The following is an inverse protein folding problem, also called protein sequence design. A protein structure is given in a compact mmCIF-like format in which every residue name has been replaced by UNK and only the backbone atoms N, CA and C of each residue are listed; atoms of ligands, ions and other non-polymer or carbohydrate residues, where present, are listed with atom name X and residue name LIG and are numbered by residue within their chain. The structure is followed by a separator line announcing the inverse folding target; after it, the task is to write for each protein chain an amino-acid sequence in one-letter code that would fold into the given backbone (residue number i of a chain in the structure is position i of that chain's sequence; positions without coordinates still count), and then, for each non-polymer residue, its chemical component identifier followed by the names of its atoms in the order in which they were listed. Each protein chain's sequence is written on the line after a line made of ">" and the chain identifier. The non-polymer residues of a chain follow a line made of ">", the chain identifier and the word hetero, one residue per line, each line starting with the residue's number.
data_IF_801866217168
#
_entry.id   IF_801866217168
#
_cell.length_a   1.000
_cell.length_b   1.000
_cell.length_c   1.000
_cell.angle_alpha   90.00
_cell.angle_beta   90.00
_cell.angle_gamma   90.00
#
_symmetry.space_group_name_H-M   'P 1'
#
loop_
_entity.id
_entity.type
_entity.pdbx_description
1 polymer ?
#
# COMPACT_ATOMS: atom_id res chain seq x y z
N UNK A 1 60.08 30.41 44.31
CA UNK A 1 58.71 29.67 44.16
C UNK A 1 58.20 29.49 43.13
N UNK A 2 58.10 28.93 42.32
CA UNK A 2 57.00 28.79 40.86
C UNK A 2 55.52 28.80 41.01
N UNK A 3 54.73 29.64 40.83
CA UNK A 3 53.51 29.44 40.87
C UNK A 3 52.95 28.54 39.65
N UNK A 4 52.20 27.53 40.21
CA UNK A 4 51.29 26.95 39.16
C UNK A 4 51.09 27.45 37.72
N UNK A 5 51.12 26.46 36.71
CA UNK A 5 50.92 26.65 35.53
C UNK A 5 49.73 26.50 35.00
N UNK A 6 49.08 27.80 34.60
CA UNK A 6 47.52 27.13 34.19
C UNK A 6 47.38 26.12 32.98
N UNK A 7 46.51 25.26 32.63
CA UNK A 7 46.12 24.32 31.93
C UNK A 7 45.74 25.26 30.57
N UNK A 8 46.82 24.37 29.37
CA UNK A 8 46.12 25.21 28.06
C UNK A 8 44.79 24.77 27.41
N UNK A 9 44.21 25.99 27.14
CA UNK A 9 42.93 25.75 26.62
C UNK A 9 42.66 24.34 25.78
N UNK A 10 41.87 23.59 26.11
CA UNK A 10 41.28 22.37 24.77
C UNK A 10 40.70 23.28 23.81
N UNK A 11 41.69 22.16 22.82
CA UNK A 11 40.78 22.97 21.50
C UNK A 11 39.40 22.87 21.08
N UNK A 12 38.76 23.87 20.60
CA UNK A 12 37.77 24.20 20.40
C UNK A 12 37.45 22.71 19.28
N UNK A 13 36.55 21.84 19.63
CA UNK A 13 36.19 20.93 18.33
C UNK A 13 35.82 21.38 17.47
N UNK A 14 36.33 20.71 16.45
CA UNK A 14 35.93 21.48 15.13
C UNK A 14 34.64 20.94 14.87
N UNK A 15 33.39 21.68 15.00
CA UNK A 15 32.20 21.67 14.76
C UNK A 15 32.07 21.61 13.27
N UNK A 16 32.02 20.38 12.51
CA UNK A 16 31.66 19.79 11.03
C UNK A 16 30.41 20.41 10.75
N UNK A 17 30.36 20.66 9.85
CA UNK A 17 29.20 21.37 9.54
C UNK A 17 28.08 20.46 9.58
N UNK A 18 26.50 20.74 10.30
CA UNK A 18 25.31 19.59 10.02
C UNK A 18 24.78 19.04 9.02
N UNK A 19 25.45 17.78 9.22
CA UNK A 19 24.31 16.65 8.28
C UNK A 19 23.10 16.99 7.34
N UNK A 20 22.79 16.83 6.57
CA UNK A 20 21.71 17.11 5.96
C UNK A 20 20.43 15.95 6.52
N UNK A 21 20.79 15.51 7.59
CA UNK A 21 19.82 14.56 8.23
C UNK A 21 19.78 15.57 9.52
N UNK A 22 21.00 16.05 10.23
CA UNK A 22 20.72 16.41 11.21
C UNK A 22 20.21 18.25 11.16
N UNK A 23 20.42 18.84 9.99
CA UNK A 23 19.60 19.88 9.21
C UNK A 23 18.09 19.32 9.11
N UNK A 24 17.56 18.36 9.02
CA UNK A 24 16.28 18.32 8.45
C UNK A 24 15.41 18.03 10.12
N UNK A 25 16.05 17.06 11.01
CA UNK A 25 15.76 17.15 12.54
C UNK A 25 15.50 18.44 12.94
N UNK A 26 16.28 19.51 12.78
CA UNK A 26 16.79 20.65 13.29
C UNK A 26 15.47 21.67 13.00
N UNK A 27 15.01 21.37 11.32
CA UNK A 27 13.70 21.76 10.67
C UNK A 27 12.42 21.56 11.23
N UNK A 28 12.42 19.85 11.50
CA UNK A 28 11.33 19.29 12.22
C UNK A 28 11.05 19.60 13.71
N UNK A 29 11.89 19.82 14.25
CA UNK A 29 11.64 20.04 15.50
C UNK A 29 11.58 21.67 15.92
N UNK A 30 11.69 22.62 14.77
CA UNK A 30 11.13 23.69 14.77
C UNK A 30 9.75 23.95 13.72
N UNK A 31 8.95 22.61 13.27
CA UNK A 31 7.84 22.61 12.52
C UNK A 31 8.17 23.22 11.50
N UNK A 32 9.07 23.08 11.03
CA UNK A 32 8.94 23.74 9.42
C UNK A 32 9.26 22.78 8.27
N UNK A 33 8.61 22.70 7.49
CA UNK A 33 8.58 21.35 6.53
C UNK A 33 9.59 21.25 6.00
N UNK A 34 9.70 19.65 5.21
CA UNK A 34 11.04 19.62 4.40
C UNK A 34 10.24 19.25 3.35
N UNK A 35 11.09 20.12 1.63
CA UNK A 35 10.62 19.74 1.18
C UNK A 35 10.75 18.30 0.03
N UNK A 36 9.94 17.79 -0.89
CA UNK A 36 10.42 16.97 -1.51
C UNK A 36 12.08 16.30 -1.62
N UNK A 37 12.66 16.92 -2.28
CA UNK A 37 13.94 16.78 -2.29
C UNK A 37 14.81 16.71 -1.00
N UNK A 38 14.68 17.32 -0.03
CA UNK A 38 15.46 17.08 1.33
C UNK A 38 15.15 15.81 2.16
N UNK A 39 13.41 15.97 1.96
CA UNK A 39 13.18 14.22 2.02
C UNK A 39 13.58 12.88 1.52
N UNK A 40 13.93 13.27 0.07
CA UNK A 40 14.46 12.16 -0.53
C UNK A 40 15.99 11.97 0.08
N UNK A 41 16.24 12.92 0.21
CA UNK A 41 17.90 12.78 0.72
C UNK A 41 18.02 11.72 1.98
N UNK A 42 17.01 12.45 3.16
CA UNK A 42 17.37 12.09 4.53
C UNK A 42 17.22 10.43 4.08
N UNK A 43 15.93 10.56 3.79
CA UNK A 43 15.06 8.87 4.11
C UNK A 43 15.99 7.97 2.80
N UNK A 44 16.87 9.03 2.03
CA UNK A 44 18.40 7.79 1.00
C UNK A 44 19.13 7.14 1.72
N UNK A 45 19.63 8.60 2.76
CA UNK A 45 20.40 7.76 4.00
C UNK A 45 20.08 7.11 4.76
N UNK A 46 18.68 6.97 5.45
CA UNK A 46 18.36 6.44 6.47
C UNK A 46 18.11 4.60 5.09
N UNK A 47 17.57 4.57 4.01
CA UNK A 47 17.57 3.47 3.68
C UNK A 47 19.10 2.74 3.61
N UNK A 48 20.16 3.41 3.27
CA UNK A 48 21.40 3.27 3.22
C UNK A 48 22.15 2.50 4.00
N UNK A 49 21.18 2.97 5.53
CA UNK A 49 22.03 2.67 6.79
C UNK A 49 22.58 3.73 7.09
N UNK A 50 22.68 4.51 6.60
CA UNK A 50 23.96 5.76 7.47
C UNK A 50 23.26 6.39 8.31
N UNK A 51 22.08 6.44 8.82
CA UNK A 51 21.46 6.63 9.93
C UNK A 51 21.63 6.16 11.04
N UNK A 52 21.83 6.88 12.25
CA UNK A 52 21.59 5.86 13.40
C UNK A 52 20.30 5.39 13.97
N UNK A 53 19.91 4.79 14.79
CA UNK A 53 18.36 4.84 15.38
C UNK A 53 17.81 5.87 16.18
N UNK A 54 18.86 6.79 16.69
CA UNK A 54 18.43 7.97 17.54
C UNK A 54 18.08 9.14 16.45
N UNK A 55 18.79 8.87 15.45
CA UNK A 55 18.37 10.03 14.20
C UNK A 55 17.21 9.42 13.47
N UNK A 56 16.41 8.21 12.93
CA UNK A 56 15.48 7.54 12.24
C UNK A 56 14.80 8.11 13.33
N UNK A 57 14.53 7.75 14.43
CA UNK A 57 13.47 8.26 15.48
C UNK A 57 13.00 9.41 15.63
N UNK A 58 13.96 10.23 15.73
CA UNK A 58 13.92 11.60 15.72
C UNK A 58 13.38 12.33 14.26
N UNK A 59 13.43 11.58 13.05
CA UNK A 59 12.89 12.09 11.78
C UNK A 59 11.68 11.57 11.71
N UNK A 60 11.21 10.20 12.15
CA UNK A 60 9.90 9.82 12.22
C UNK A 60 8.92 10.60 13.21
N UNK A 61 9.33 10.63 14.30
CA UNK A 61 8.74 11.40 15.64
C UNK A 61 8.79 12.79 14.95
N UNK A 62 9.88 13.86 14.56
CA UNK A 62 9.70 15.19 14.04
C UNK A 62 8.49 15.35 13.15
N UNK A 63 8.21 14.48 11.76
CA UNK A 63 7.55 14.43 10.88
C UNK A 63 6.04 14.23 11.85
N UNK A 64 5.84 13.63 12.73
CA UNK A 64 4.39 12.95 12.79
C UNK A 64 4.01 13.99 13.96
N UNK A 65 5.26 14.60 14.72
CA UNK A 65 4.71 15.57 15.92
C UNK A 65 4.21 16.99 14.85
N UNK A 66 5.00 16.98 13.67
CA UNK A 66 4.27 18.29 13.23
C UNK A 66 2.86 18.25 11.79
N UNK A 67 3.20 17.16 11.86
CA UNK A 67 2.29 16.30 10.72
C UNK A 67 2.86 16.72 9.41
N UNK A 68 2.81 15.43 8.81
CA UNK A 68 3.42 15.03 7.63
C UNK A 68 2.52 16.19 5.88
N UNK A 69 3.40 16.18 5.74
CA UNK A 69 2.68 16.81 3.82
C UNK A 69 3.14 15.90 2.97
N UNK A 70 2.37 16.30 1.79
CA UNK A 70 2.30 15.28 0.30
C UNK A 70 3.97 15.57 -0.29
N UNK A 71 4.16 16.74 0.27
CA UNK A 71 5.49 16.53 -0.84
C UNK A 71 6.92 15.64 0.23
N UNK A 72 6.39 15.85 1.66
CA UNK A 72 7.40 14.62 2.63
C UNK A 72 7.07 13.27 2.38
N UNK A 73 6.01 12.75 2.34
CA UNK A 73 4.70 11.70 1.94
C UNK A 73 5.90 11.31 0.25
N UNK A 74 5.95 11.97 -0.50
CA UNK A 74 5.98 11.89 -1.64
C UNK A 74 7.91 11.50 -1.96
N UNK A 75 9.14 12.82 -1.09
CA UNK A 75 9.76 12.41 -0.89
C UNK A 75 10.70 11.33 -0.50
N UNK A 76 9.78 10.49 0.77
CA UNK A 76 10.04 9.54 1.26
C UNK A 76 9.88 8.45 0.82
N UNK A 77 8.29 8.46 -0.25
CA UNK A 77 8.12 7.11 -0.88
C UNK A 77 9.37 6.75 -2.38
N UNK A 78 9.99 8.26 -2.86
CA UNK A 78 11.53 8.24 -3.73
C UNK A 78 12.13 6.97 -3.69
N UNK A 79 12.86 7.91 -2.27
CA UNK A 79 13.81 7.12 -1.45
C UNK A 79 13.73 5.55 -0.91
N UNK A 80 12.74 5.30 -0.96
CA UNK A 80 12.15 4.21 -0.47
C UNK A 80 12.13 3.10 -1.91
N UNK A 81 11.78 4.14 -3.30
CA UNK A 81 11.55 3.12 -4.42
C UNK A 81 13.04 3.31 -5.16
N UNK A 82 13.64 4.02 -4.75
CA UNK A 82 14.80 4.38 -5.17
C UNK A 82 16.11 2.88 -4.63
N UNK A 83 15.81 3.01 -3.88
CA UNK A 83 16.24 1.41 -2.90
C UNK A 83 15.64 -0.11 -2.64
N UNK A 84 14.46 -0.05 -3.89
CA UNK A 84 13.95 -1.04 -3.88
C UNK A 84 14.21 -2.25 -5.37
N UNK A 85 13.93 -3.88 -4.89
CA UNK A 85 14.39 -4.69 -5.96
C UNK A 85 13.09 -4.47 -6.66
N UNK A 86 13.23 -3.76 -8.41
CA UNK A 86 12.63 -4.02 -9.35
C UNK A 86 12.18 -4.83 -9.54
N UNK A 87 11.00 -4.95 -10.29
CA UNK A 87 10.07 -6.14 -11.12
C UNK A 87 9.79 -5.85 -12.64
N UNK A 88 10.71 -6.09 -13.07
CA UNK A 88 9.92 -5.64 -14.89
C UNK A 88 8.32 -6.07 -14.96
N UNK A 89 7.74 -5.43 -15.20
CA UNK A 89 6.46 -5.25 -15.59
C UNK A 89 6.32 -4.45 -17.19
N UNK A 90 5.41 -4.73 -17.93
CA UNK A 90 5.23 -4.08 -19.27
C UNK A 90 3.49 -4.65 -18.79
N UNK A 91 2.72 -3.30 -19.30
CA UNK A 91 1.08 -3.74 -19.52
C UNK A 91 0.67 -2.88 -19.56
N UNK A 92 -0.46 -2.22 -20.71
CA UNK A 92 -1.56 -0.93 -20.54
C UNK A 92 -2.09 -1.39 -19.88
N UNK A 93 -2.38 -1.90 -18.51
CA UNK A 93 -3.74 -2.19 -17.89
C UNK A 93 -2.90 -2.60 -16.25
N UNK A 94 -1.81 -2.26 -16.23
CA UNK A 94 -0.94 -3.02 -14.95
C UNK A 94 -1.87 -1.71 -13.80
N UNK A 95 -2.10 -2.72 -12.49
CA UNK A 95 -2.89 -2.11 -11.58
C UNK A 95 -2.50 -2.78 -10.58
N UNK A 96 -2.74 -2.48 -9.45
CA UNK A 96 -1.81 -2.65 -7.76
C UNK A 96 -3.67 -2.35 -6.63
N UNK A 97 -3.81 -3.51 -6.14
CA UNK A 97 -5.03 -2.89 -5.05
C UNK A 97 -4.54 -3.02 -3.89
N UNK A 98 -3.94 -2.09 -3.16
CA UNK A 98 -3.64 -2.60 -1.55
C UNK A 98 -3.89 -1.46 -0.72
N UNK A 99 -3.68 -1.18 0.30
CA UNK A 99 -4.80 -0.59 1.71
C UNK A 99 -3.36 -0.21 2.75
N UNK A 100 -3.16 0.58 3.44
CA UNK A 100 -2.57 0.85 4.82
C UNK A 100 -2.46 -0.10 5.53
N UNK A 101 -3.71 -0.63 5.96
CA UNK A 101 -4.18 -1.54 7.07
C UNK A 101 -4.34 -1.12 8.12
N UNK A 102 -5.12 -1.39 9.53
CA UNK A 102 -5.31 -1.03 10.30
C UNK A 102 -6.50 -0.21 10.63
N UNK A 103 -7.86 -1.01 9.91
CA UNK A 103 -8.63 -0.04 9.58
C UNK A 103 -9.66 -0.46 11.26
N UNK A 104 -10.60 0.31 11.65
CA UNK A 104 -11.46 -0.23 12.86
C UNK A 104 -12.62 -1.22 12.62
N UNK A 105 -12.70 -1.45 11.14
CA UNK A 105 -13.27 -2.61 10.91
C UNK A 105 -12.75 -4.06 10.22
N UNK A 106 -12.43 -5.16 11.14
CA UNK A 106 -11.33 -6.12 10.74
C UNK A 106 -12.24 -7.00 9.58
N UNK A 107 -11.72 -7.04 8.34
CA UNK A 107 -12.74 -7.55 7.23
C UNK A 107 -11.64 -8.80 6.48
N UNK A 108 -12.54 -9.80 5.65
CA UNK A 108 -11.59 -10.68 4.97
C UNK A 108 -10.68 -10.08 4.14
N UNK A 109 -9.86 -10.67 3.42
CA UNK A 109 -9.14 -9.91 2.18
C UNK A 109 -9.51 -9.65 1.14
N UNK A 110 -10.28 -8.81 1.22
CA UNK A 110 -11.24 -7.63 0.03
C UNK A 110 -10.05 -7.68 -1.32
N UNK A 111 -9.18 -6.85 -1.01
CA UNK A 111 -8.11 -6.31 -1.52
C UNK A 111 -8.08 -7.52 -2.55
N UNK A 112 -7.24 -8.47 -2.00
CA UNK A 112 -7.06 -9.56 -2.79
C UNK A 112 -7.69 -10.35 -3.23
N UNK A 113 -8.73 -10.53 -3.15
CA UNK A 113 -10.49 -11.29 -3.88
C UNK A 113 -10.26 -10.28 -5.34
N UNK A 114 -10.64 -8.90 -5.22
CA UNK A 114 -10.96 -8.01 -6.28
C UNK A 114 -9.86 -8.20 -7.56
N UNK A 115 -8.63 -8.59 -6.83
CA UNK A 115 -7.57 -8.26 -7.56
C UNK A 115 -7.19 -9.93 -8.67
N UNK A 116 -8.22 -10.59 -8.29
CA UNK A 116 -8.72 -11.58 -9.14
C UNK A 116 -9.57 -11.42 -10.00
N UNK A 117 -10.31 -10.81 -9.43
CA UNK A 117 -11.50 -10.36 -10.48
C UNK A 117 -11.49 -9.41 -11.50
N UNK A 118 -10.23 -8.21 -10.99
CA UNK A 118 -9.93 -7.69 -12.08
C UNK A 118 -8.93 -7.79 -12.97
N UNK A 119 -7.86 -8.82 -12.43
CA UNK A 119 -7.45 -10.02 -13.73
C UNK A 119 -8.04 -10.70 -14.42
N UNK A 120 -9.09 -11.22 -13.97
CA UNK A 120 -10.61 -11.81 -14.93
C UNK A 120 -11.00 -10.91 -15.98
N UNK A 121 -10.90 -9.93 -15.47
CA UNK A 121 -11.54 -8.38 -16.28
C UNK A 121 -10.62 -8.34 -17.66
N UNK A 122 -9.03 -8.71 -17.55
CA UNK A 122 -8.40 -7.97 -18.35
C UNK A 122 -7.27 -7.22 -17.65
N UNK A 123 -7.41 -6.65 -16.66
CA UNK A 123 -6.37 -6.16 -16.09
C UNK A 123 -4.57 -7.30 -15.89
N UNK A 124 -3.92 -6.10 -15.73
CA UNK A 124 -2.80 -6.89 -15.46
C UNK A 124 -2.34 -6.55 -14.24
N UNK A 125 -2.32 -7.15 -13.07
CA UNK A 125 -2.17 -7.41 -11.31
C UNK A 125 -0.98 -7.08 -10.79
N UNK A 126 -0.14 -6.11 -10.31
CA UNK A 126 0.78 -6.40 -9.85
C UNK A 126 0.73 -5.95 -7.99
N UNK A 127 0.39 -7.31 -7.12
CA UNK A 127 -0.46 -7.09 -6.18
C UNK A 127 0.75 -6.74 -4.78
N UNK A 128 0.97 -5.49 -4.36
CA UNK A 128 2.28 -5.46 -3.50
C UNK A 128 1.26 -5.40 -1.91
N UNK A 129 2.01 -6.27 -1.28
CA UNK A 129 1.50 -6.98 0.22
C UNK A 129 2.55 -7.38 0.85
N UNK A 130 2.04 -7.95 2.32
CA UNK A 130 2.52 -8.17 3.54
C UNK A 130 2.02 -9.29 4.56
N UNK A 131 2.59 -10.06 5.35
CA UNK A 131 1.80 -10.67 6.57
C UNK A 131 1.18 -9.49 7.27
N UNK A 132 -0.09 -9.66 7.82
CA UNK A 132 -0.59 -8.56 8.99
C UNK A 132 0.20 -8.64 10.15
N UNK A 133 0.23 -7.27 10.39
CA UNK A 133 0.57 -6.89 12.13
C UNK A 133 -0.09 -6.45 13.06
N UNK A 134 -1.30 -6.70 12.47
CA UNK A 134 -2.57 -5.95 13.26
C UNK A 134 -3.81 -6.72 13.09
N UNK A 135 -4.18 -7.22 12.30
CA UNK A 135 -5.57 -8.56 11.87
C UNK A 135 -4.71 -9.65 12.06
N UNK A 136 -5.39 -10.90 11.64
CA UNK A 136 -5.37 -12.14 11.90
C UNK A 136 -4.78 -12.51 10.70
N UNK A 137 -5.29 -12.06 9.99
CA UNK A 137 -4.80 -12.93 8.04
C UNK A 137 -4.24 -11.49 7.32
N UNK A 138 -2.89 -11.49 6.88
CA UNK A 138 -2.68 -10.22 5.85
C UNK A 138 -2.48 -11.20 4.16
N UNK A 139 -2.40 -10.18 3.37
CA UNK A 139 -2.33 -10.67 1.71
C UNK A 139 -1.30 -12.02 1.74
N UNK A 140 -0.46 -11.53 2.80
CA UNK A 140 0.81 -12.98 2.13
C UNK A 140 -0.15 -14.31 2.71
N UNK A 141 -0.64 -13.84 4.08
CA UNK A 141 -1.21 -15.60 4.91
C UNK A 141 -2.03 -15.85 3.89
N UNK A 142 -2.91 -15.39 3.20
CA UNK A 142 -4.55 -15.98 2.44
C UNK A 142 -3.91 -16.24 1.23
N UNK A 143 -3.00 -15.57 0.68
CA UNK A 143 -2.50 -16.16 -0.46
C UNK A 143 -1.45 -17.66 -0.57
N UNK A 144 -0.99 -17.60 0.43
CA UNK A 144 -0.47 -18.96 0.60
C UNK A 144 -1.35 -20.09 1.15
N UNK A 145 -2.45 -19.70 1.94
CA UNK A 145 -3.68 -20.85 2.29
C UNK A 145 -4.26 -20.84 0.77
N UNK A 146 -4.22 -19.76 -0.01
CA UNK A 146 -4.69 -20.15 -1.46
C UNK A 146 -4.16 -21.30 -2.29
N UNK A 147 -3.39 -21.70 -1.78
CA UNK A 147 -1.93 -22.58 -2.53
C UNK A 147 -0.94 -21.53 -3.64
N UNK A 148 -1.20 -20.72 -3.12
CA UNK A 148 0.08 -19.90 -3.88
C UNK A 148 1.18 -19.32 -3.32
N UNK A 149 2.40 -19.85 -4.05
CA UNK A 149 4.00 -19.84 -3.44
C UNK A 149 4.21 -18.26 -3.37
N UNK A 150 4.16 -17.31 -2.86
CA UNK A 150 4.68 -16.10 -2.13
C UNK A 150 5.91 -15.16 -2.41
N UNK A 151 6.85 -16.38 -2.07
CA UNK A 151 8.18 -16.35 -2.06
C UNK A 151 9.02 -16.24 -3.32
N UNK A 152 8.64 -14.98 -4.43
CA UNK A 152 9.33 -15.21 -5.75
C UNK A 152 10.33 -14.30 -5.38
N UNK A 153 11.33 -14.34 -6.49
CA UNK A 153 12.58 -13.26 -7.04
C UNK A 153 11.72 -12.56 -7.58
N UNK A 154 12.97 -11.45 -8.36
CA UNK A 154 12.44 -10.14 -9.37
C UNK A 154 11.97 -10.57 -10.73
N UNK A 155 12.44 -11.63 -11.22
CA UNK A 155 12.44 -12.45 -12.87
C UNK A 155 11.67 -13.45 -12.33
N UNK A 156 11.29 -14.19 -11.23
CA UNK A 156 10.13 -15.21 -11.22
C UNK A 156 8.86 -14.48 -11.17
N UNK A 157 8.93 -13.24 -10.26
CA UNK A 157 7.67 -12.39 -10.26
C UNK A 157 6.99 -11.63 -11.51
N UNK A 158 8.28 -11.18 -12.48
CA UNK A 158 8.16 -10.67 -13.34
C UNK A 158 7.67 -11.74 -14.81
N UNK A 159 7.84 -13.23 -14.25
CA UNK A 159 7.40 -14.50 -15.17
C UNK A 159 6.16 -14.81 -14.75
N UNK A 160 5.75 -14.78 -13.49
CA UNK A 160 4.22 -15.23 -13.43
C UNK A 160 3.46 -13.87 -13.56
N UNK A 161 3.92 -12.60 -13.43
CA UNK A 161 3.15 -11.71 -13.93
C UNK A 161 2.57 -12.19 -15.55
N UNK A 162 3.75 -12.07 -16.24
CA UNK A 162 3.40 -12.41 -17.85
C UNK A 162 2.37 -13.46 -18.09
N UNK A 163 2.49 -14.58 -17.42
CA UNK A 163 2.18 -15.71 -17.64
C UNK A 163 0.23 -15.90 -16.82
N UNK A 164 0.37 -15.34 -15.63
CA UNK A 164 -0.98 -15.24 -15.23
C UNK A 164 -1.80 -13.99 -15.48
N UNK A 165 -1.19 -13.42 -15.84
CA UNK A 165 -1.37 -11.57 -15.61
C UNK A 165 -1.74 -10.99 -14.16
N UNK A 166 -1.19 -11.76 -13.07
CA UNK A 166 -1.33 -11.07 -11.89
C UNK A 166 -0.29 -12.25 -10.96
N UNK A 167 0.31 -11.20 -9.82
CA UNK A 167 1.53 -11.64 -9.41
C UNK A 167 1.32 -11.20 -8.49
N UNK A 168 2.12 -11.87 -6.83
CA UNK A 168 2.25 -11.15 -5.59
C UNK A 168 4.06 -10.76 -5.46
N UNK A 169 3.69 -9.29 -4.56
CA UNK A 169 4.81 -8.80 -4.89
C UNK A 169 5.50 -8.61 -3.02
N UNK A 170 5.93 -9.70 -2.29
CA UNK A 170 6.10 -9.91 -1.04
C UNK A 170 7.07 -8.51 -0.78
N UNK A 171 6.85 -7.89 0.34
CA UNK A 171 7.33 -6.84 0.36
C UNK A 171 8.62 -7.10 0.77
N UNK A 172 8.86 -7.81 1.84
CA UNK A 172 10.45 -8.42 2.40
C UNK A 172 11.31 -8.64 1.26
N UNK A 173 10.68 -9.10 0.30
CA UNK A 173 11.75 -9.44 -0.92
C UNK A 173 11.94 -8.67 -1.48
N UNK A 174 11.18 -7.57 -1.71
CA UNK A 174 11.80 -6.49 -2.65
C UNK A 174 11.73 -5.08 -2.05
N UNK A 175 11.62 -4.69 -0.41
CA UNK A 175 12.48 -3.54 0.20
C UNK A 175 13.73 -4.47 1.29
N UNK A 176 14.50 -4.50 0.87
CA UNK A 176 15.49 -4.78 1.89
C UNK A 176 16.24 -3.89 2.84
N UNK A 177 16.36 -2.37 2.21
CA UNK A 177 16.64 -1.44 2.56
C UNK A 177 15.80 -1.02 4.01
N UNK A 178 14.61 -1.64 4.19
CA UNK A 178 13.60 -1.27 5.37
C UNK A 178 14.12 -2.15 6.84
N UNK A 179 15.19 -3.46 6.50
CA UNK A 179 16.03 -3.36 7.60
C UNK A 179 16.78 -2.49 8.63
N UNK A 180 16.93 -1.24 8.11
CA UNK A 180 17.40 -0.05 8.99
C UNK A 180 16.32 0.37 9.78
N UNK A 181 14.81 0.64 9.24
CA UNK A 181 13.62 0.91 9.97
C UNK A 181 13.07 0.60 10.58
N UNK A 182 13.02 -0.85 10.08
CA UNK A 182 12.23 -1.95 10.91
C UNK A 182 12.00 -1.77 12.34
N UNK A 183 13.54 -1.96 12.75
CA UNK A 183 13.73 -2.00 14.29
C UNK A 183 12.94 -1.08 15.45
N UNK A 184 13.28 0.59 14.46
CA UNK A 184 13.00 1.65 14.95
C UNK A 184 11.51 1.60 15.23
N UNK A 185 10.67 1.10 14.27
CA UNK A 185 9.57 1.34 14.16
C UNK A 185 8.88 0.37 15.08
N UNK A 186 9.09 -0.94 15.44
CA UNK A 186 8.92 -1.88 16.29
C UNK A 186 8.84 -0.86 17.57
N UNK A 187 10.02 -0.50 18.02
CA UNK A 187 10.19 -0.05 19.13
C UNK A 187 9.27 1.18 19.40
N UNK A 188 9.10 2.23 18.62
CA UNK A 188 8.41 3.23 18.77
C UNK A 188 6.68 3.15 18.40
N UNK A 189 6.29 1.83 18.46
CA UNK A 189 5.20 1.63 18.59
C UNK A 189 3.80 2.23 18.24
N UNK A 190 4.42 2.99 17.45
CA UNK A 190 3.31 4.15 16.61
C UNK A 190 2.87 4.21 15.28
N UNK A 191 2.14 4.68 14.89
CA UNK A 191 1.95 4.59 13.36
C UNK A 191 2.85 6.13 13.09
N UNK A 192 3.30 6.41 11.60
CA UNK A 192 4.50 7.02 11.16
C UNK A 192 4.26 7.18 9.71
N UNK A 193 4.89 8.08 9.09
CA UNK A 193 5.03 8.27 7.29
C UNK A 193 5.16 6.75 6.90
N UNK A 194 5.97 6.36 7.88
CA UNK A 194 6.29 4.54 7.22
C UNK A 194 5.41 3.72 7.22
N UNK A 195 3.87 4.18 7.37
CA UNK A 195 2.75 3.58 6.95
C UNK A 195 2.57 3.75 5.91
N UNK A 196 2.71 4.96 5.37
CA UNK A 196 2.04 5.86 3.85
C UNK A 196 2.64 4.63 2.83
N UNK A 197 4.29 4.68 2.93
CA UNK A 197 5.06 3.91 1.74
C UNK A 197 4.61 2.98 1.26
N UNK A 198 4.35 1.61 2.18
CA UNK A 198 3.78 0.67 1.09
C UNK A 198 3.24 0.44 0.34
N UNK A 199 1.91 1.37 -0.19
CA UNK A 199 1.50 1.56 -1.42
C UNK A 199 1.59 2.10 -2.04
N UNK A 200 3.12 3.51 -2.24
CA UNK A 200 3.40 4.12 -2.71
C UNK A 200 4.88 3.38 -3.19
N UNK A 201 5.53 2.20 -2.81
CA UNK A 201 6.50 1.68 -3.38
C UNK A 201 6.25 0.27 -3.98
N UNK A 202 5.14 0.12 -4.98
CA UNK A 202 5.08 -0.93 -5.60
C UNK A 202 5.99 -1.31 -6.60
N UNK A 203 7.13 -2.86 -6.28
CA UNK A 203 8.33 -2.91 -7.09
C UNK A 203 7.89 -3.09 -8.66
N UNK A 204 6.64 -3.58 -9.18
CA UNK A 204 6.53 -3.03 -10.57
C UNK A 204 6.57 -1.80 -10.69
N UNK A 205 6.58 -0.86 -10.48
CA UNK A 205 6.27 1.09 -11.08
C UNK A 205 5.00 1.28 -11.18
N UNK A 206 3.77 0.37 -10.55
CA UNK A 206 2.52 0.87 -11.33
C UNK A 206 2.63 2.57 -10.87
N UNK A 207 1.67 2.65 -11.94
CA UNK A 207 1.14 3.59 -12.02
C UNK A 207 -0.42 4.27 -11.93
N UNK A 208 -0.94 3.18 -11.46
CA UNK A 208 -2.46 2.56 -11.67
C UNK A 208 -2.84 1.71 -10.05
N UNK A 209 -3.89 2.63 -9.49
CA UNK A 209 -3.68 1.66 -7.76
C UNK A 209 -5.54 2.22 -7.50
N UNK A 210 -6.01 1.42 -6.65
CA UNK A 210 -6.80 1.55 -5.88
C UNK A 210 -5.62 1.74 -4.21
N UNK A 211 -6.32 2.14 -3.59
CA UNK A 211 -5.51 2.64 -2.14
C UNK A 211 -6.50 2.84 -1.23
N UNK A 212 -6.61 1.76 0.11
CA UNK A 212 -7.39 1.59 0.98
C UNK A 212 -6.65 2.97 1.96
N UNK A 213 -7.17 3.71 2.49
CA UNK A 213 -6.67 4.24 3.89
C UNK A 213 -7.43 4.24 5.09
N UNK A 214 -6.85 3.35 6.35
CA UNK A 214 -7.64 3.74 7.49
C UNK A 214 -8.39 5.05 8.38
N UNK A 215 -7.39 5.63 8.29
CA UNK A 215 -7.71 7.08 8.62
C UNK A 215 -7.57 7.86 7.86
N UNK A 216 -8.53 8.44 7.90
CA UNK A 216 -9.83 9.81 6.69
C UNK A 216 -8.39 10.92 6.64
N UNK A 217 -7.74 11.63 7.57
CA UNK A 217 -6.54 12.68 7.82
C UNK A 217 -6.00 11.99 6.75
N UNK A 218 -5.79 11.10 6.40
CA UNK A 218 -4.04 10.36 6.07
C UNK A 218 -4.40 10.67 4.45
N UNK A 219 -5.78 10.35 4.10
CA UNK A 219 -6.10 10.21 3.12
C UNK A 219 -5.78 11.26 1.53
N UNK A 220 -6.30 12.55 2.27
CA UNK A 220 -5.39 13.89 1.69
C UNK A 220 -3.97 13.43 1.03
N UNK A 221 -3.18 13.03 1.78
CA UNK A 221 -1.90 13.03 1.88
C UNK A 221 -1.25 11.98 1.39
N UNK A 222 -1.99 10.81 1.21
CA UNK A 222 -1.54 9.51 0.49
C UNK A 222 -2.35 9.90 -1.45
N UNK A 223 -3.20 11.12 -1.58
CA UNK A 223 -3.67 11.27 -2.77
C UNK A 223 -2.64 12.16 -3.23
N UNK A 224 -2.33 13.05 -2.83
CA UNK A 224 -0.94 14.37 -3.03
C UNK A 224 -0.02 13.69 -3.07
N UNK A 225 0.74 12.71 -2.37
CA UNK A 225 1.97 12.02 -3.16
C UNK A 225 2.05 11.12 -3.83
N UNK A 226 1.22 10.53 -4.44
CA UNK A 226 0.51 9.71 -5.36
C UNK A 226 0.47 10.53 -6.53
N UNK A 227 -0.14 11.79 -6.74
CA UNK A 227 -0.22 12.42 -8.10
C UNK A 227 1.61 13.16 -8.28
N UNK A 228 2.17 13.66 -6.95
CA UNK A 228 3.77 13.90 -7.41
C UNK A 228 4.52 13.12 -7.33
N UNK A 229 4.42 11.58 -7.35
CA UNK A 229 4.62 10.17 -7.82
C UNK A 229 4.04 9.93 -9.28
N UNK A 230 3.74 10.82 -9.78
CA UNK A 230 3.06 10.63 -11.16
C UNK A 230 2.11 9.38 -11.64
N UNK A 231 0.91 9.43 -10.80
CA UNK A 231 0.04 8.30 -10.88
C UNK A 231 -0.78 8.45 -11.91
N UNK A 232 -0.99 7.90 -12.76
CA UNK A 232 -1.73 8.30 -14.39
C UNK A 232 -3.46 8.10 -13.67
N UNK A 233 -3.81 6.80 -12.67
CA UNK A 233 -4.87 7.02 -12.40
C UNK A 233 -4.94 6.40 -10.87
N UNK A 234 -5.24 6.91 -9.92
CA UNK A 234 -5.43 6.21 -8.45
C UNK A 234 -6.34 6.78 -8.09
N UNK A 235 -7.77 5.51 -7.19
CA UNK A 235 -8.64 6.07 -6.12
C UNK A 235 -8.15 5.71 -4.66
N UNK A 236 -7.98 6.57 -4.09
CA UNK A 236 -7.78 6.95 -2.98
C UNK A 236 -9.28 6.60 -1.79
N UNK A 237 -9.24 5.67 -0.94
CA UNK A 237 -10.51 5.68 -0.43
C UNK A 237 -10.32 5.36 1.03
N UNK A 238 -11.64 5.82 1.43
CA UNK A 238 -12.15 5.27 2.85
C UNK A 238 -13.23 5.15 3.48
N UNK A 239 -14.13 3.86 3.81
CA UNK A 239 -15.15 4.05 4.07
C UNK A 239 -15.57 4.26 5.92
N UNK A 240 -16.46 5.85 5.53
CA UNK A 240 -16.85 5.71 6.79
C UNK A 240 -17.19 5.03 8.16
N UNK A 241 -17.39 4.23 7.96
CA UNK A 241 -17.86 3.16 8.90
C UNK A 241 -16.06 2.43 9.19
N UNK A 242 -15.25 3.06 8.67
CA UNK A 242 -14.29 2.74 9.20
C UNK A 242 -13.01 1.42 8.96
N UNK A 243 -13.18 1.59 7.69
CA UNK A 243 -12.34 0.53 6.82
C UNK A 243 -11.57 1.28 5.73
N UNK A 244 -10.48 0.82 5.69
CA UNK A 244 -9.66 0.86 4.88
C UNK A 244 -9.86 0.31 3.08
N UNK A 245 -10.76 0.31 2.45
CA UNK A 245 -11.91 -0.15 1.81
C UNK A 245 -13.38 -0.02 0.90
N UNK A 246 -13.52 0.21 -0.10
CA UNK A 246 -14.97 0.69 -0.45
C UNK A 246 -15.39 -0.08 0.28
N UNK A 247 -16.46 0.08 1.21
CA UNK A 247 -17.44 -0.03 1.80
C UNK A 247 -18.99 -0.10 1.59
N UNK A 248 -19.54 -1.52 1.17
CA UNK A 248 -21.00 -1.75 1.12
C UNK A 248 -21.87 -1.60 1.90
N UNK A 249 -21.33 -0.71 3.46
CA UNK A 249 -22.32 -0.18 4.23
C UNK A 249 -21.89 1.27 4.97
N UNK A 250 -22.93 2.22 4.53
CA UNK A 250 -22.38 3.69 3.94
C UNK A 250 -21.74 4.64 3.61
N UNK A 251 -21.23 5.50 3.35
CA UNK A 251 -20.55 6.10 2.46
C UNK A 251 -19.17 5.72 2.31
N UNK A 252 -18.46 5.87 1.10
CA UNK A 252 -17.26 5.50 1.11
C UNK A 252 -16.41 7.28 0.12
N UNK A 253 -15.78 7.47 1.00
CA UNK A 253 -14.63 8.55 0.70
C UNK A 253 -13.97 8.38 -0.86
N UNK A 254 -13.92 9.34 -1.90
CA UNK A 254 -12.98 8.77 -2.18
C UNK A 254 -12.11 10.26 -2.87
N UNK A 255 -10.28 10.38 -2.85
CA UNK A 255 -10.09 10.82 -3.56
C UNK A 255 -9.21 10.70 -4.97
N UNK A 256 -9.38 10.47 -5.99
CA UNK A 256 -9.23 10.12 -7.07
C UNK A 256 -8.23 11.32 -7.92
N UNK A 257 -6.92 10.38 -7.92
CA UNK A 257 -6.23 11.05 -8.48
C UNK A 257 -6.04 10.79 -10.20
N UNK A 258 -5.80 11.95 -11.03
CA UNK A 258 -5.52 11.54 -12.38
C UNK A 258 -4.95 12.15 -12.92
N UNK A 259 -3.75 12.09 -13.68
CA UNK A 259 -2.67 12.99 -14.12
C UNK A 259 -2.08 13.84 -13.75
N UNK A 260 -2.13 13.99 -11.97
CA UNK A 260 -1.54 15.32 -11.33
C UNK A 260 -2.48 15.55 -10.97
N UNK A 261 -3.83 15.68 -11.24
CA UNK A 261 -4.90 16.11 -10.36
C UNK A 261 -5.44 14.92 -9.20
N UNK A 262 -6.07 16.18 -8.06
CA UNK A 262 -7.19 15.42 -7.21
C UNK A 262 -8.64 15.62 -7.46
N UNK A 263 -9.36 14.72 -7.36
CA UNK A 263 -11.04 14.89 -7.66
C UNK A 263 -11.54 14.21 -6.10
N UNK A 264 -12.31 14.98 -5.32
CA UNK A 264 -12.93 14.11 -4.83
C UNK A 264 -14.14 14.10 -4.22
N UNK A 265 -14.64 13.08 -4.29
CA UNK A 265 -16.50 12.48 -4.64
C UNK A 265 -16.32 11.33 -3.97
N UNK A 266 -17.80 10.69 -4.26
CA UNK A 266 -18.46 10.08 -3.09
C UNK A 266 -18.63 8.27 -3.66
N UNK A 267 -18.84 7.26 -2.89
CA UNK A 267 -19.63 6.15 -3.57
C UNK A 267 -20.38 5.44 -2.56
N UNK A 268 -21.73 5.77 -3.02
CA UNK A 268 -22.74 4.74 -2.38
C UNK A 268 -23.27 3.69 -2.74
N UNK A 269 -23.02 2.69 -1.67
CA UNK A 269 -23.07 1.51 -2.25
C UNK A 269 -24.75 1.07 -2.67
N UNK A 270 -25.33 1.83 -2.35
CA UNK A 270 -27.18 1.96 -2.80
C UNK A 270 -27.30 2.24 -4.45
N UNK A 271 -26.48 2.84 -4.89
CA UNK A 271 -26.25 3.24 -6.03
C UNK A 271 -26.31 2.03 -7.03
N UNK A 272 -25.63 0.92 -6.41
CA UNK A 272 -25.07 -0.12 -7.20
C UNK A 272 -25.81 -1.06 -6.93
N UNK A 273 -27.03 -0.71 -6.19
CA UNK A 273 -27.69 -2.40 -5.12
C UNK A 273 -26.72 -2.90 -4.55
N UNK A 274 -25.93 -2.86 -4.20
CA UNK A 274 -25.04 -3.53 -3.06
C UNK A 274 -24.50 -3.21 -2.03
N UNK A 275 -26.00 -2.30 -1.22
CA UNK A 275 -25.86 -1.78 0.11
C UNK A 275 -26.45 -3.02 0.86
N UNK A 276 -25.26 -2.93 2.18
CA UNK A 276 -25.46 -3.90 3.30
C UNK A 276 -26.02 -3.15 4.52
N UNK A 277 -26.87 -3.84 5.46
CA UNK A 277 -26.71 -3.48 6.94
C UNK A 277 -26.20 -3.54 7.79
N UNK A 278 -25.03 -4.22 7.50
CA UNK A 278 -23.94 -4.60 8.87
C UNK A 278 -22.63 -5.03 7.85
N UNK A 279 -21.84 -4.49 8.55
CA UNK A 279 -20.70 -4.58 7.92
C UNK A 279 -19.64 -5.68 8.78
N UNK A 280 -20.25 -6.12 10.32
CA UNK A 280 -19.68 -7.61 10.67
C UNK A 280 -20.01 -8.55 9.92
N UNK A 281 -20.84 -8.58 8.90
CA UNK A 281 -20.63 -9.84 7.98
C UNK A 281 -19.89 -9.80 7.07
N UNK A 282 -18.62 -8.86 7.01
CA UNK A 282 -17.20 -8.66 6.33
C UNK A 282 -16.33 -9.25 7.27
N UNK A 283 -16.51 -9.38 8.58
CA UNK A 283 -15.30 -10.29 9.46
C UNK A 283 -14.30 -10.64 8.99
N UNK A 284 -12.92 -10.84 9.39
CA UNK A 284 -12.20 -11.39 9.04
C UNK A 284 -11.67 -13.09 9.73
N UNK A 285 -11.19 -13.55 9.31
CA UNK A 285 -10.85 -14.79 10.62
C UNK A 285 -9.10 -15.56 9.71
N UNK A 286 -9.15 -16.48 10.13
CA UNK A 286 -7.81 -17.01 10.26
C UNK A 286 -7.74 -17.59 8.29
N UNK A 287 -6.00 -17.15 7.81
CA UNK A 287 -6.39 -17.91 6.81
C UNK A 287 -6.66 -18.55 6.08
N UNK A 288 -7.18 -19.78 5.85
CA UNK A 288 -7.60 -21.11 5.75
C UNK A 288 -9.31 -20.34 5.61
N UNK A 289 -9.79 -19.77 6.57
CA UNK A 289 -11.18 -19.22 6.38
C UNK A 289 -11.33 -18.43 5.10
N UNK A 290 -10.28 -17.64 4.98
CA UNK A 290 -10.55 -16.42 4.59
C UNK A 290 -10.21 -17.00 3.12
N UNK A 291 -9.07 -17.84 2.95
CA UNK A 291 -9.18 -18.84 1.83
C UNK A 291 -10.47 -19.17 0.93
N UNK A 292 -10.99 -19.82 1.85
CA UNK A 292 -12.39 -20.90 1.55
C UNK A 292 -13.32 -19.91 0.99
N UNK A 293 -13.35 -18.81 1.89
CA UNK A 293 -14.31 -17.60 1.74
C UNK A 293 -14.17 -16.84 0.26
N UNK A 294 -12.75 -16.37 -0.14
CA UNK A 294 -12.45 -16.30 -1.43
C UNK A 294 -12.60 -16.78 -2.52
N UNK A 295 -12.30 -18.13 -2.07
CA UNK A 295 -13.06 -19.25 -3.51
C UNK A 295 -14.32 -19.24 -3.74
N UNK A 296 -15.01 -19.07 -2.32
CA UNK A 296 -16.51 -19.26 -3.06
C UNK A 296 -16.80 -18.06 -3.34
N UNK A 297 -16.56 -16.83 -3.11
CA UNK A 297 -16.57 -15.30 -3.86
C UNK A 297 -16.30 -15.14 -5.36
N UNK A 298 -15.35 -16.24 -5.49
CA UNK A 298 -14.88 -15.94 -6.99
C UNK A 298 -15.25 -17.33 -7.56
N UNK A 299 -16.14 -18.18 -7.57
CA UNK A 299 -17.17 -19.15 -7.70
C UNK A 299 -18.33 -18.41 -8.53
N UNK A 300 -19.07 -18.40 -8.05
CA UNK A 300 -20.49 -17.56 -7.91
C UNK A 300 -21.20 -16.80 -7.16
N UNK A 301 -20.74 -16.55 -5.88
CA UNK A 301 -20.73 -15.53 -4.72
C UNK A 301 -21.71 -15.61 -4.07
N UNK A 302 -22.40 -16.85 -4.19
CA UNK A 302 -23.50 -17.43 -3.48
C UNK A 302 -22.99 -17.46 -2.01
N UNK A 303 -24.40 -17.70 -1.27
CA UNK A 303 -24.85 -17.74 -0.02
C UNK A 303 -23.78 -16.66 1.36
N UNK A 304 -23.12 -15.35 -0.18
CA UNK A 304 -22.27 -14.50 1.19
C UNK A 304 -22.85 -13.31 0.38
N UNK A 305 -23.66 -12.52 0.52
CA UNK A 305 -23.96 -10.94 0.13
C UNK A 305 -23.54 -10.35 0.53
N UNK A 306 -23.10 -10.20 1.55
CA UNK A 306 -22.35 -8.95 2.18
C UNK A 306 -20.76 -9.09 1.58
N UNK A 307 -20.05 -10.40 1.34
CA UNK A 307 -18.82 -10.78 0.99
C UNK A 307 -18.69 -10.28 -0.44
N UNK A 308 -19.72 -10.92 -1.44
CA UNK A 308 -20.11 -10.60 -2.96
C UNK A 308 -20.28 -8.66 -2.82
N UNK A 309 -20.97 -8.43 -2.29
CA UNK A 309 -20.97 -6.38 -2.31
C UNK A 309 -19.68 -6.20 -2.26
N UNK A 310 -18.76 -6.28 -0.84
CA UNK A 310 -17.79 -5.77 -0.67
C UNK A 310 -16.45 -5.94 -2.04
N UNK A 311 -16.61 -7.31 -2.60
CA UNK A 311 -15.81 -7.73 -3.84
C UNK A 311 -16.21 -7.33 -5.08
N UNK A 312 -17.24 -6.59 -5.21
CA UNK A 312 -17.75 -6.34 -6.51
C UNK A 312 -17.54 -4.59 -6.68
N UNK A 313 -17.68 -4.05 -5.58
CA UNK A 313 -17.25 -2.52 -5.04
C UNK A 313 -15.82 -2.09 -5.27
N UNK A 314 -14.96 -2.91 -4.37
CA UNK A 314 -13.65 -2.65 -4.43
C UNK A 314 -13.04 -4.04 -6.28
N UNK A 315 -13.39 -4.58 -6.38
CA UNK A 315 -12.95 -5.06 -8.45
C UNK A 315 -13.41 -3.93 -8.78
N UNK A 316 -14.40 -3.37 -8.94
CA UNK A 316 -15.16 -2.55 -9.83
C UNK A 316 -14.03 -1.18 -10.12
N UNK A 317 -13.52 -0.74 -9.07
CA UNK A 317 -12.70 0.42 -9.08
C UNK A 317 -11.46 -0.23 -9.62
N UNK A 318 -11.09 -1.62 -9.05
CA UNK A 318 -9.74 -2.00 -9.30
C UNK A 318 -9.82 -1.69 -11.58
N UNK A 319 -10.75 -2.49 -11.85
CA UNK A 319 -11.03 -2.67 -13.33
C UNK A 319 -11.32 -0.87 -14.09
N UNK A 320 -11.74 -0.16 -13.17
CA UNK A 320 -11.83 1.23 -13.58
C UNK A 320 -10.25 2.14 -13.44
N UNK A 321 -9.75 1.76 -12.45
CA UNK A 321 -8.44 2.41 -12.43
C UNK A 321 -7.09 1.74 -13.25
N UNK A 322 -7.90 0.63 -14.17
CA UNK A 322 -6.95 -0.13 -15.07
C UNK A 322 -7.31 0.69 -15.84
N UNK A 323 -8.46 1.50 -16.75
CA UNK A 323 -8.67 2.00 -18.08
C UNK A 323 -9.65 1.10 -18.75
N UNK A 324 -9.96 -0.29 -18.13
CA UNK A 324 -10.83 -1.04 -19.11
C UNK A 324 -12.41 -0.74 -19.10
N UNK A 325 -12.72 0.67 -18.56
CA UNK A 325 -13.80 0.79 -18.75
C UNK A 325 -14.20 2.53 -18.46
N UNK A 326 -14.88 3.23 -18.66
CA UNK A 326 -14.71 4.68 -18.96
C UNK A 326 -15.33 4.85 -17.49
N UNK A 327 -15.93 4.44 -16.48
CA UNK A 327 -16.72 4.82 -15.02
C UNK A 327 -16.57 3.90 -14.18
N UNK A 328 -16.60 4.52 -13.06
CA UNK A 328 -16.74 3.38 -11.69
C UNK A 328 -17.78 2.04 -11.50
N UNK A 329 -19.15 2.91 -12.34
CA UNK A 329 -20.84 2.49 -12.64
C UNK A 329 -20.24 0.82 -13.37
N UNK A 330 -19.28 1.11 -14.64
CA UNK A 330 -19.15 0.34 -15.83
C UNK A 330 -18.21 -0.67 -14.88
N UNK A 331 -17.47 0.03 -13.88
CA UNK A 331 -16.70 -1.36 -13.33
C UNK A 331 -17.10 -2.25 -12.07
N UNK A 332 -18.49 -1.62 -11.34
CA UNK A 332 -18.89 -2.73 -11.11
C UNK A 332 -19.61 -3.45 -11.75
N UNK A 333 -20.41 -3.01 -12.83
CA UNK A 333 -21.13 -4.18 -13.71
C UNK A 333 -20.10 -5.15 -14.11
N UNK A 334 -19.36 -4.35 -14.93
CA UNK A 334 -18.28 -5.57 -15.44
C UNK A 334 -17.68 -6.63 -14.45
N UNK A 335 -17.08 -6.01 -12.78
CA UNK A 335 -16.77 -7.15 -12.00
C UNK A 335 -17.75 -8.31 -11.76
N UNK A 336 -19.04 -7.57 -11.58
CA UNK A 336 -20.43 -8.88 -11.73
C UNK A 336 -20.12 -9.62 -12.68
N UNK A 337 -20.18 -9.20 -14.38
CA UNK A 337 -20.20 -10.12 -15.09
C UNK A 337 -19.09 -11.07 -15.46
N UNK A 338 -17.82 -10.53 -14.48
CA UNK A 338 -16.09 -11.50 -14.60
C UNK A 338 -16.54 -12.28 -13.14
N UNK A 339 -17.36 -12.30 -12.14
CA UNK A 339 -17.80 -13.38 -11.20
C UNK A 339 -18.31 -14.50 -11.54
N UNK A 340 -19.43 -13.63 -12.40
CA UNK A 340 -20.39 -14.78 -12.70
C UNK A 340 -20.24 -16.21 -13.45
N UNK A 341 -19.54 -15.27 -14.58
CA UNK A 341 -18.94 -16.17 -15.39
C UNK A 341 -17.10 -17.23 -15.00
N UNK A 342 -16.95 -17.07 -13.36
CA UNK A 342 -15.95 -17.68 -13.02
C UNK A 342 -14.69 -17.20 -13.48
N UNK A 343 -14.32 -15.90 -13.90
CA UNK A 343 -13.40 -15.48 -14.88
C UNK A 343 -12.05 -15.42 -13.25
N UNK A 344 -12.43 -14.77 -12.20
CA UNK A 344 -11.93 -14.34 -11.29
C UNK A 344 -11.29 -15.92 -10.81
N UNK A 345 -11.89 -16.58 -10.77
CA UNK A 345 -11.48 -18.01 -10.40
C UNK A 345 -10.37 -18.38 -11.12
N UNK A 346 -10.39 -18.47 -12.68
CA UNK A 346 -9.86 -19.12 -13.14
C UNK A 346 -8.17 -18.26 -12.87
N UNK A 347 -8.22 -16.98 -13.04
CA UNK A 347 -6.85 -15.80 -12.49
C UNK A 347 -6.23 -16.68 -11.25
N UNK A 348 -7.29 -17.23 -10.31
CA UNK A 348 -6.38 -17.66 -8.99
C UNK A 348 -5.66 -18.27 -9.75
N UNK A 349 -6.41 -20.11 -10.01
CA UNK A 349 -5.81 -20.71 -10.84
C UNK A 349 -4.93 -20.84 -11.94
N UNK A 350 -4.81 -19.88 -12.64
CA UNK A 350 -3.47 -19.46 -13.51
C UNK A 350 -2.26 -18.83 -12.64
N UNK A 351 -2.59 -18.69 -11.38
CA UNK A 351 -1.54 -17.48 -10.13
C UNK A 351 -0.72 -18.93 -9.70
N UNK A 352 -1.68 -20.07 -9.08
CA UNK A 352 -1.58 -21.14 -8.74
C UNK A 352 -0.43 -21.79 -9.41
N UNK A 353 -0.94 -22.52 -10.94
CA UNK A 353 0.12 -22.55 -11.49
C UNK A 353 1.59 -22.15 -12.12
N UNK A 354 1.19 -21.05 -11.97
CA UNK A 354 2.60 -20.31 -12.90
C UNK A 354 3.38 -20.02 -11.20
N UNK A 355 3.33 -20.22 -10.14
CA UNK A 355 4.24 -20.34 -9.16
C UNK A 355 4.30 -21.70 -8.53
N UNK A 356 3.59 -22.71 -9.06
CA UNK A 356 4.38 -23.99 -8.69
C UNK A 356 5.29 -24.61 -9.74
N UNK A 357 5.69 -23.87 -11.01
CA UNK A 357 6.70 -24.61 -11.75
C UNK A 357 8.00 -23.76 -11.39
N UNK A 358 8.11 -22.68 -10.51
CA UNK A 358 9.77 -22.56 -10.26
C UNK A 358 10.15 -23.84 -9.97
N UNK A 359 11.28 -24.24 -10.33
CA UNK A 359 12.31 -25.12 -9.93
C UNK A 359 13.61 -24.76 -9.58
#
# INVERSE_FOLDING_TARGET
>A
MAGPKLPSPVPASSHSAPSPLQQAIAALADRRSLSEPQTTEVFGAVMRGEATPAQIAALLMGLRVKGETPEEVAGAARALRDAMVRVEANGAHLVDTCGTGGGAVSTFNISTAAAFVAAGAGAVVAKHGNRSFTSQCGSADVLEALGVRISLDAADAARVLREACVTFLFAPNFHPAMKHAGPVRRELGVPTVMNLLGPLANPAGVRRQVVGVADADRAPLMAGALARLGAEHALVVHGRVGMDEIAPQGITDVWEVRMGSVRVWEIDPADHALAIDDVRGLSGAEPAANAARIERLLGDGRGDPAGLAALLLNAGAAIYVAGLVASYADGVARAREIVRAGKGREALERLRRATSTSG
#
